data_IF_811975106957
#
_entry.id   IF_811975106957
#
_cell.length_a   1.000
_cell.length_b   1.000
_cell.length_c   1.000
_cell.angle_alpha   90.00
_cell.angle_beta   90.00
_cell.angle_gamma   90.00
#
_symmetry.space_group_name_H-M   'P 1'
#
loop_
_entity.id
_entity.type
_entity.pdbx_description
1 polymer ?
#
# COMPACT_ATOMS: atom_id res chain seq x y z
N UNK A 1 -1.25 -7.86 9.95
CA UNK A 1 -0.24 -8.94 8.54
C UNK A 1 -1.22 -9.42 8.06
N UNK A 2 -1.62 -9.68 7.02
CA UNK A 2 -2.79 -10.23 6.20
C UNK A 2 -2.29 -11.93 6.26
N UNK A 3 -2.43 -13.04 6.77
CA UNK A 3 -2.23 -14.33 7.00
C UNK A 3 -2.03 -15.42 6.01
N UNK A 4 -2.95 -15.00 5.16
CA UNK A 4 -2.93 -15.51 3.36
C UNK A 4 -1.75 -14.76 2.07
N UNK A 5 -1.27 -15.19 1.62
CA UNK A 5 -0.37 -14.98 0.56
C UNK A 5 -0.75 -15.82 -0.97
N UNK A 6 -1.60 -15.26 -2.09
CA UNK A 6 -2.27 -15.53 -2.89
C UNK A 6 -1.33 -14.78 -3.95
N UNK A 7 0.30 -14.59 -3.94
CA UNK A 7 0.72 -14.36 -5.18
C UNK A 7 1.48 -15.67 -5.55
N UNK A 8 2.34 -15.42 -6.87
CA UNK A 8 3.35 -16.17 -7.18
C UNK A 8 4.38 -16.27 -7.08
N UNK A 9 4.56 -15.50 -5.87
CA UNK A 9 6.21 -14.82 -5.31
C UNK A 9 6.06 -14.72 -3.97
N UNK A 10 6.99 -15.16 -3.45
CA UNK A 10 6.97 -15.28 -2.14
C UNK A 10 7.38 -13.91 -1.07
N UNK A 11 6.87 -13.26 0.17
CA UNK A 11 7.00 -12.09 0.84
C UNK A 11 8.13 -12.18 0.83
N UNK A 12 9.26 -12.80 0.76
CA UNK A 12 10.65 -11.83 1.04
C UNK A 12 11.12 -11.77 -0.50
N UNK A 13 10.74 -12.27 -1.20
CA UNK A 13 11.05 -11.79 -3.01
C UNK A 13 10.63 -10.36 -2.90
N UNK A 14 9.37 -9.99 -2.43
CA UNK A 14 8.23 -8.91 -2.02
C UNK A 14 9.35 -8.04 -0.96
N UNK A 15 9.43 -8.68 -0.06
CA UNK A 15 9.85 -7.35 1.12
C UNK A 15 11.60 -6.84 0.74
N UNK A 16 12.56 -8.27 0.47
CA UNK A 16 14.00 -8.08 0.05
C UNK A 16 14.28 -8.30 -0.99
N UNK A 17 13.74 -7.89 -1.96
CA UNK A 17 14.17 -8.55 -4.01
C UNK A 17 16.12 -8.58 -3.87
N UNK A 18 16.41 -8.03 -3.27
CA UNK A 18 17.82 -7.54 -3.17
C UNK A 18 18.56 -8.07 -1.94
N UNK A 19 20.09 -8.28 -1.67
CA UNK A 19 20.40 -8.60 -0.69
C UNK A 19 21.07 -7.28 0.01
N UNK A 20 21.13 -6.26 -0.54
CA UNK A 20 21.27 -4.83 0.44
C UNK A 20 20.10 -4.61 0.74
N UNK A 21 18.78 -4.74 0.30
CA UNK A 21 17.66 -4.74 0.98
C UNK A 21 17.19 -5.51 2.75
N UNK A 22 17.85 -6.17 3.10
CA UNK A 22 18.31 -7.54 4.40
C UNK A 22 18.99 -6.09 5.15
N UNK A 23 19.88 -5.55 4.78
CA UNK A 23 20.32 -4.70 5.91
C UNK A 23 19.11 -3.76 7.10
N UNK A 24 19.77 -3.30 8.27
CA UNK A 24 19.39 -2.37 9.16
C UNK A 24 18.58 -1.46 9.04
N UNK A 25 18.13 -0.79 7.78
CA UNK A 25 17.67 0.53 7.06
C UNK A 25 16.57 -0.21 6.21
N UNK A 26 15.62 -0.88 6.44
CA UNK A 26 14.46 -1.21 6.01
C UNK A 26 13.55 -0.25 5.66
N UNK A 27 12.93 0.21 4.48
CA UNK A 27 12.06 1.64 4.42
C UNK A 27 10.76 0.50 4.15
N UNK A 28 9.72 1.24 4.44
CA UNK A 28 8.30 0.46 4.31
C UNK A 28 7.24 1.52 3.69
N UNK A 29 6.98 1.03 2.30
CA UNK A 29 5.72 1.94 1.80
C UNK A 29 5.03 1.85 2.89
N UNK A 30 4.58 3.43 3.24
CA UNK A 30 3.47 3.63 4.05
C UNK A 30 1.61 3.27 3.39
N UNK A 31 1.82 2.78 2.17
CA UNK A 31 0.49 2.24 1.46
C UNK A 31 0.86 1.33 0.29
N UNK A 32 -0.24 1.04 -0.49
CA UNK A 32 -0.05 0.68 -1.50
C UNK A 32 0.19 1.55 -3.19
N UNK A 33 -0.34 0.97 -4.10
CA UNK A 33 -0.26 1.44 -5.22
C UNK A 33 -1.51 2.18 -4.95
N UNK A 34 -1.73 3.72 -5.62
CA UNK A 34 -2.84 4.28 -5.64
C UNK A 34 -3.05 4.35 -6.40
N UNK A 35 -4.87 4.10 -6.54
CA UNK A 35 -5.78 4.11 -7.71
C UNK A 35 -6.12 5.41 -8.47
N UNK A 36 -5.51 6.33 -9.04
CA UNK A 36 -5.21 7.78 -10.10
C UNK A 36 -6.54 8.01 -10.31
N UNK A 37 -7.28 6.62 -11.30
CA UNK A 37 -8.56 6.57 -11.72
C UNK A 37 -9.35 7.16 -10.78
N UNK A 38 -9.74 6.60 -9.67
CA UNK A 38 -10.75 6.89 -8.56
C UNK A 38 -10.57 8.08 -8.16
N UNK A 39 -9.31 9.00 -8.03
CA UNK A 39 -9.13 10.22 -7.59
C UNK A 39 -9.51 10.86 -8.63
N UNK A 40 -9.45 10.83 -9.40
CA UNK A 40 -10.13 11.79 -10.34
C UNK A 40 -11.65 12.39 -11.26
N UNK A 41 -12.15 11.08 -10.39
CA UNK A 41 -13.27 11.07 -10.76
C UNK A 41 -14.34 11.50 -9.67
N UNK A 42 -13.41 11.31 -8.39
CA UNK A 42 -14.07 11.52 -6.98
C UNK A 42 -13.02 12.45 -6.75
N UNK A 43 -13.50 13.74 -6.74
CA UNK A 43 -12.38 14.69 -6.33
C UNK A 43 -12.71 14.97 -4.79
N UNK A 44 -11.76 15.01 -3.37
CA UNK A 44 -12.13 15.42 -2.21
C UNK A 44 -10.54 15.96 -2.07
N UNK A 45 -10.65 17.56 -1.47
CA UNK A 45 -9.52 18.18 -1.83
C UNK A 45 -9.86 18.85 -0.51
N UNK A 46 -10.62 18.32 0.81
CA UNK A 46 -10.57 18.62 1.85
C UNK A 46 -9.96 17.55 2.76
N UNK A 47 -10.10 17.48 4.55
CA UNK A 47 -9.93 16.33 5.10
C UNK A 47 -11.30 15.86 5.55
N UNK A 48 -11.72 15.65 4.97
CA UNK A 48 -12.92 14.75 5.57
C UNK A 48 -12.43 13.51 6.61
N UNK A 49 -12.71 12.80 7.15
CA UNK A 49 -12.80 11.48 8.16
C UNK A 49 -12.82 10.27 7.46
N UNK A 50 -11.91 9.16 7.18
CA UNK A 50 -12.02 8.13 6.84
C UNK A 50 -13.67 7.59 6.72
N UNK A 51 -14.45 7.82 7.50
CA UNK A 51 -15.58 6.90 7.92
C UNK A 51 -16.96 7.87 7.11
N UNK A 52 -16.10 9.59 7.18
CA UNK A 52 -16.84 10.22 6.22
C UNK A 52 -17.22 10.05 4.57
N UNK A 53 -15.76 9.54 4.49
CA UNK A 53 -15.79 8.92 2.56
C UNK A 53 -16.11 7.53 2.43
N UNK A 54 -16.23 6.63 3.66
CA UNK A 54 -16.79 5.10 3.64
C UNK A 54 -18.25 5.25 3.00
N UNK A 55 -19.21 6.26 3.30
CA UNK A 55 -20.55 6.36 3.30
C UNK A 55 -20.75 6.90 2.38
N UNK A 56 -20.05 7.51 1.21
CA UNK A 56 -20.35 8.49 -0.12
C UNK A 56 -21.00 7.30 -1.36
#
# INVERSE_FOLDING_TARGET
MADSWDRPYSREQAGWPKPWCLTSRKVWPSCGRIDDSFGDRNLVCMCPSVEELAHQ
#
